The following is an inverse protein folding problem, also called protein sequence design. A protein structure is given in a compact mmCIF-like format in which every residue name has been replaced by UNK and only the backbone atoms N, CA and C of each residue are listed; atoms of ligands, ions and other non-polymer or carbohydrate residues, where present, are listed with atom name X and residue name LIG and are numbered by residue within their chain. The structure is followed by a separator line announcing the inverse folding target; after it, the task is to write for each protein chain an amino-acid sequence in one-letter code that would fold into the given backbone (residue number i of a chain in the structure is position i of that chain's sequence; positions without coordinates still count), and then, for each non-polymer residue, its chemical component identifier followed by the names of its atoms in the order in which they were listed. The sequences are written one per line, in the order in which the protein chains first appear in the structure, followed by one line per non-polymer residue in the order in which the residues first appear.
data_IF_611431188572
#
_entry.id   IF_611431188572
#
_cell.length_a   1.000
_cell.length_b   1.000
_cell.length_c   1.000
_cell.angle_alpha   90.00
_cell.angle_beta   90.00
_cell.angle_gamma   90.00
#
_symmetry.space_group_name_H-M   'P 1'
#
loop_
_entity.id
_entity.type
_entity.pdbx_description
1 polymer ?
#
# COMPACT_ATOMS: atom_id res chain seq x y z
N UNK A 1 -2.08 -19.68 0.30
CA UNK A 1 -2.76 -18.76 1.35
C UNK A 1 -4.00 -17.95 0.72
N UNK A 2 -4.63 -17.49 1.61
CA UNK A 2 -5.93 -16.38 0.76
C UNK A 2 -5.53 -14.87 1.10
N UNK A 3 -5.96 -14.31 -0.05
CA UNK A 3 -5.42 -13.09 0.40
C UNK A 3 -6.34 -12.16 1.51
N UNK A 4 -6.09 -11.25 2.03
CA UNK A 4 -6.72 -10.01 2.56
C UNK A 4 -8.10 -9.73 2.45
N UNK A 5 -7.65 -9.47 1.09
CA UNK A 5 -9.21 -8.86 0.51
C UNK A 5 -9.86 -9.89 -0.63
N UNK A 6 -10.93 -9.87 -1.11
CA UNK A 6 -11.38 -10.18 -2.55
C UNK A 6 -10.39 -10.07 -3.54
N UNK A 7 -10.17 -10.56 -4.08
CA UNK A 7 -9.30 -10.11 -5.21
C UNK A 7 -9.78 -10.22 -6.89
N UNK A 8 -9.72 -9.61 -7.85
CA UNK A 8 -10.27 -9.92 -9.41
C UNK A 8 -9.98 -11.15 -9.45
N UNK A 9 -9.92 -11.56 -10.63
CA UNK A 9 -9.47 -12.89 -11.66
C UNK A 9 -7.95 -12.47 -12.12
N UNK A 10 -7.25 -13.43 -12.05
CA UNK A 10 -6.16 -12.92 -12.20
C UNK A 10 -5.11 -11.78 -11.63
N UNK A 11 -5.60 -11.59 -10.40
CA UNK A 11 -5.01 -11.20 -9.19
C UNK A 11 -4.60 -10.99 -8.08
N UNK A 12 -3.11 -11.22 -7.88
CA UNK A 12 -2.16 -10.77 -8.62
C UNK A 12 -1.83 -10.99 -9.87
N UNK A 13 -0.82 -10.00 -10.53
CA UNK A 13 -0.49 -10.23 -11.89
C UNK A 13 0.74 -11.38 -11.18
N UNK A 14 1.32 -11.99 -12.73
CA UNK A 14 2.17 -13.11 -12.94
C UNK A 14 3.15 -12.83 -12.40
N UNK A 15 3.56 -11.36 -12.86
CA UNK A 15 4.61 -10.42 -12.00
C UNK A 15 5.13 -10.25 -10.89
N UNK A 16 4.02 -10.72 -10.37
CA UNK A 16 4.14 -10.20 -8.61
C UNK A 16 4.87 -11.27 -7.78
N UNK A 17 5.39 -11.31 -6.67
CA UNK A 17 6.90 -11.72 -6.58
C UNK A 17 6.05 -11.70 -4.79
N UNK A 18 6.45 -13.01 -3.83
CA UNK A 18 6.35 -12.82 -3.10
C UNK A 18 8.09 -13.28 -2.05
N UNK A 19 8.71 -11.72 -1.66
CA UNK A 19 10.15 -11.72 -1.79
C UNK A 19 9.70 -10.26 -0.35
N UNK A 20 10.62 -10.62 0.71
CA UNK A 20 10.74 -9.68 1.58
C UNK A 20 11.30 -8.40 0.63
N UNK A 21 10.49 -7.45 1.16
CA UNK A 21 10.72 -5.75 0.76
C UNK A 21 10.83 -4.65 1.91
N UNK A 22 11.31 -3.60 1.34
CA UNK A 22 11.31 -2.52 2.11
C UNK A 22 12.80 -1.86 2.33
N UNK A 23 13.28 -0.38 2.86
CA UNK A 23 12.06 0.13 3.51
C UNK A 23 11.18 0.76 2.40
N UNK A 24 9.63 0.38 2.71
CA UNK A 24 8.07 1.04 1.80
C UNK A 24 7.49 2.26 3.11
N UNK A 25 7.12 3.06 1.94
CA UNK A 25 6.33 4.08 2.90
C UNK A 25 4.71 4.05 2.35
N UNK A 26 3.86 4.29 3.43
CA UNK A 26 1.99 3.98 3.27
C UNK A 26 2.22 5.75 4.22
N UNK A 27 1.59 6.10 3.24
CA UNK A 27 0.87 7.31 3.62
C UNK A 27 -0.30 7.00 4.13
N UNK A 28 -0.62 7.93 5.84
CA UNK A 28 -1.58 7.62 6.53
C UNK A 28 -2.11 9.02 7.02
N UNK A 29 -3.71 8.84 7.29
CA UNK A 29 -4.32 9.98 7.51
C UNK A 29 -4.19 10.42 9.08
N UNK A 30 -3.41 9.44 9.92
CA UNK A 30 -3.21 10.00 11.46
C UNK A 30 -2.15 8.87 12.05
N UNK A 31 -1.66 9.43 13.24
CA UNK A 31 -0.54 8.99 14.13
C UNK A 31 -0.34 7.25 14.11
N UNK A 32 -1.68 7.43 14.58
CA UNK A 32 -1.51 5.64 14.90
C UNK A 32 -2.38 4.94 13.81
N UNK A 33 -1.89 4.01 13.14
CA UNK A 33 -2.19 3.43 11.97
C UNK A 33 -3.25 2.28 12.34
N UNK A 34 -4.36 1.69 12.12
CA UNK A 34 -5.38 0.82 11.68
C UNK A 34 -5.05 0.09 10.77
N UNK A 35 -5.75 -0.90 10.85
CA UNK A 35 -5.50 -2.09 9.41
C UNK A 35 -6.37 -1.22 8.25
N UNK A 36 -7.51 -0.38 8.47
CA UNK A 36 -7.86 0.33 7.22
C UNK A 36 -7.26 1.11 6.71
N UNK A 37 -6.68 1.69 7.43
CA UNK A 37 -5.06 2.70 6.97
C UNK A 37 -4.54 1.84 5.47
N UNK A 38 -4.64 0.80 5.12
CA UNK A 38 -3.56 -0.20 4.56
C UNK A 38 -5.10 -0.55 3.88
N UNK A 39 -6.05 -1.15 3.68
CA UNK A 39 -6.95 -1.21 3.00
C UNK A 39 -6.92 -0.56 0.99
N UNK A 40 -7.18 -1.33 0.43
CA UNK A 40 -7.01 -1.12 -1.27
C UNK A 40 -8.26 -0.05 -1.58
N UNK A 41 -8.22 0.52 -2.47
CA UNK A 41 -9.10 1.54 -2.87
C UNK A 41 -10.46 0.95 -3.60
N UNK A 42 -10.58 0.06 -3.81
CA UNK A 42 -11.20 -1.07 -4.12
C UNK A 42 -12.50 -1.63 -2.57
N UNK A 43 -11.61 -2.30 -1.51
CA UNK A 43 -12.07 -2.31 -0.59
C UNK A 43 -13.00 -0.96 0.59
N UNK A 44 -12.30 0.12 0.41
CA UNK A 44 -12.83 1.49 0.70
C UNK A 44 -13.80 1.60 -0.03
N UNK A 45 -14.04 0.99 -1.05
CA UNK A 45 -15.93 1.14 -1.87
C UNK A 45 -15.63 2.66 -2.66
N UNK A 46 -13.94 3.26 -2.81
CA UNK A 46 -13.98 4.37 -3.73
C UNK A 46 -14.08 4.10 -5.30
N UNK A 47 -14.37 5.01 -6.06
CA UNK A 47 -14.39 5.62 -7.45
C UNK A 47 -13.26 5.20 -8.03
N UNK A 48 -13.31 3.62 -8.56
CA UNK A 48 -11.92 3.44 -9.33
C UNK A 48 -12.07 4.52 -10.64
N UNK A 49 -10.48 4.62 -11.00
CA UNK A 49 -10.19 5.89 -12.12
C UNK A 49 -10.06 4.92 -13.40
N UNK A 50 -10.42 5.71 -14.50
CA UNK A 50 -10.39 5.00 -15.80
C UNK A 50 -9.07 4.47 -16.42
N UNK A 51 -7.91 4.75 -16.02
CA UNK A 51 -6.30 4.31 -16.35
C UNK A 51 -5.81 3.15 -15.08
N UNK A 52 -6.82 2.96 -13.90
CA UNK A 52 -6.28 2.14 -13.29
C UNK A 52 -7.05 0.59 -13.45
N UNK A 53 -5.83 -0.23 -13.80
CA UNK A 53 -6.53 -1.54 -13.75
C UNK A 53 -7.45 -2.42 -12.38
N UNK A 54 -8.10 -2.82 -12.69
CA UNK A 54 -9.22 -3.77 -11.49
C UNK A 54 -7.63 -4.47 -10.55
N UNK A 55 -6.89 -4.69 -10.73
CA UNK A 55 -6.10 -5.43 -9.68
C UNK A 55 -5.73 -4.61 -9.25
N UNK A 56 -4.59 -3.70 -9.99
CA UNK A 56 -3.78 -2.31 -9.18
C UNK A 56 -5.02 -1.58 -7.91
N UNK A 57 -6.38 -1.31 -8.57
CA UNK A 57 -7.29 -0.89 -7.47
C UNK A 57 -7.46 -1.47 -6.53
N UNK A 58 -7.82 -3.14 -6.23
CA UNK A 58 -7.44 -3.87 -5.46
C UNK A 58 -6.16 -4.13 -4.67
N UNK A 59 -4.92 -3.15 -5.03
CA UNK A 59 -3.86 -3.34 -4.16
C UNK A 59 -3.68 -2.45 -2.83
N UNK A 60 -3.22 -2.61 -1.56
CA UNK A 60 -2.52 -1.46 -1.06
C UNK A 60 -0.73 -0.62 -1.58
N UNK A 61 -1.19 0.41 -1.73
CA UNK A 61 -0.58 1.68 -2.33
C UNK A 61 0.53 2.05 -1.41
N UNK A 62 1.80 1.13 -1.61
CA UNK A 62 3.04 1.55 -1.38
C UNK A 62 3.96 2.32 -1.78
N UNK A 63 5.24 2.60 -1.19
CA UNK A 63 6.40 3.37 -2.08
C UNK A 63 7.82 3.02 -1.74
N UNK A 64 8.67 2.95 -2.61
CA UNK A 64 10.07 3.07 -2.35
C UNK A 64 10.65 3.92 -1.84
N UNK A 65 10.25 5.03 -1.85
CA UNK A 65 11.04 6.65 -1.71
C UNK A 65 10.12 7.43 -0.91
N UNK A 66 11.00 7.64 0.29
CA UNK A 66 10.44 8.42 1.37
C UNK A 66 10.04 10.31 0.74
N UNK A 67 11.19 10.73 -0.03
CA UNK A 67 11.49 11.63 -0.77
C UNK A 67 10.32 12.20 -1.47
N UNK A 68 9.67 10.79 -2.03
CA UNK A 68 9.29 10.87 -3.07
C UNK A 68 7.50 10.87 -2.54
N UNK A 69 7.14 10.14 -1.82
CA UNK A 69 5.97 9.94 -0.87
C UNK A 69 6.03 11.18 0.35
N UNK A 70 6.95 11.84 0.73
CA UNK A 70 6.59 13.18 1.13
C UNK A 70 6.08 14.19 0.23
N UNK A 71 6.53 14.27 -1.37
CA UNK A 71 6.11 14.97 -2.00
C UNK A 71 5.01 14.99 -2.53
N UNK A 72 4.50 13.64 -2.66
CA UNK A 72 3.20 13.02 -3.35
C UNK A 72 2.17 13.63 -1.96
N UNK A 73 2.71 13.38 -0.30
CA UNK A 73 1.44 14.24 0.51
C UNK A 73 1.50 15.53 0.24
N UNK A 74 2.32 16.24 0.20
CA UNK A 74 2.48 17.63 0.05
C UNK A 74 1.39 18.33 -1.08
N UNK A 75 0.80 17.40 -2.21
CA UNK A 75 -0.05 17.74 -3.49
C UNK A 75 -1.14 18.66 -2.72
N UNK A 76 -1.67 19.10 -3.42
CA UNK A 76 -2.96 19.54 -2.78
C UNK A 76 -3.98 18.89 -2.31
N UNK A 77 -3.95 18.00 -3.38
CA UNK A 77 -5.42 16.72 -3.27
C UNK A 77 -4.93 15.66 -2.27
N UNK A 78 -3.52 15.63 -1.29
CA UNK A 78 -3.45 14.72 -0.85
C UNK A 78 -3.08 15.09 0.95
N UNK A 79 -2.75 16.52 1.16
CA UNK A 79 -2.52 17.02 1.97
C UNK A 79 -3.48 17.71 3.33
N UNK A 80 -4.87 17.24 2.84
CA UNK A 80 -5.95 17.24 4.02
C UNK A 80 -5.98 15.97 4.32
N UNK A 81 -5.60 14.82 3.57
CA UNK A 81 -6.03 13.63 3.75
C UNK A 81 -4.78 12.49 4.31
N UNK A 82 -3.43 13.05 4.32
CA UNK A 82 -2.45 12.51 4.64
C UNK A 82 -1.81 13.22 5.83
N UNK A 83 -1.76 13.06 7.13
CA UNK A 83 -0.29 13.74 8.20
C UNK A 83 0.00 13.00 8.39
N UNK A 84 0.55 11.53 8.22
CA UNK A 84 2.00 11.18 8.20
C UNK A 84 2.19 9.79 7.31
N UNK A 85 3.69 9.42 7.75
CA UNK A 85 4.05 8.10 6.58
C UNK A 85 4.60 7.18 7.23
N UNK A 86 4.00 6.04 7.25
CA UNK A 86 4.44 4.95 7.71
C UNK A 86 5.83 4.41 7.18
N UNK A 87 6.88 3.74 7.99
CA UNK A 87 8.05 2.95 7.33
C UNK A 87 7.56 1.78 7.52
N UNK A 88 7.50 0.76 6.75
CA UNK A 88 7.19 -0.44 6.85
C UNK A 88 8.51 -1.49 6.29
N UNK A 89 8.53 -2.87 6.86
CA UNK A 89 9.27 -3.52 6.34
C UNK A 89 8.61 -5.04 6.28
N UNK A 90 8.54 -5.62 5.12
CA UNK A 90 7.56 -6.24 5.10
C UNK A 90 8.61 -7.71 4.94
N UNK A 91 7.99 -8.69 5.77
CA UNK A 91 8.97 -9.67 5.34
C UNK A 91 8.37 -10.58 4.59
N UNK A 92 8.86 -11.68 3.86
CA UNK A 92 8.68 -12.98 2.76
C UNK A 92 7.21 -13.78 3.47
N UNK A 93 6.17 -14.00 2.58
CA UNK A 93 5.11 -14.25 3.73
C UNK A 93 3.64 -13.51 3.78
N UNK A 94 4.14 -12.38 3.53
CA UNK A 94 3.66 -11.40 4.20
C UNK A 94 1.81 -11.04 3.14
N UNK A 95 2.20 -11.46 2.04
CA UNK A 95 1.66 -10.88 0.29
C UNK A 95 2.68 -11.14 -1.14
N UNK A 96 1.65 -10.99 -1.97
CA UNK A 96 2.32 -10.12 -3.31
C UNK A 96 2.99 -9.03 -3.63
N UNK A 97 3.84 -8.79 -4.02
CA UNK A 97 3.96 -7.04 -4.38
C UNK A 97 4.58 -7.35 -5.72
N UNK A 98 3.94 -5.93 -6.40
CA UNK A 98 4.76 -5.96 -7.71
C UNK A 98 5.44 -4.21 -7.29
N UNK A 99 6.14 -3.64 -7.85
CA UNK A 99 7.30 -2.12 -8.42
C UNK A 99 6.99 -1.71 -9.60
N UNK A 100 6.23 -0.70 -9.70
CA UNK A 100 6.22 0.25 -11.23
C UNK A 100 7.60 0.77 -11.63
N UNK A 101 8.00 1.36 -12.68
CA UNK A 101 9.13 2.71 -12.59
C UNK A 101 9.33 3.73 -11.92
N UNK A 102 7.91 4.07 -11.18
CA UNK A 102 7.45 5.07 -10.18
C UNK A 102 7.82 5.14 -8.99
N UNK A 103 8.16 3.70 -8.66
CA UNK A 103 8.56 3.53 -7.11
C UNK A 103 7.46 3.11 -6.47
N UNK A 104 6.38 3.27 -6.85
CA UNK A 104 4.88 2.83 -6.64
C UNK A 104 4.78 0.80 -6.22
N UNK A 105 4.25 0.78 -5.24
CA UNK A 105 4.28 -0.63 -4.98
C UNK A 105 2.97 -1.20 -5.12
N UNK A 106 2.52 -1.98 -6.08
CA UNK A 106 1.12 -3.11 -5.33
C UNK A 106 1.23 -3.85 -4.63
N UNK A 107 0.69 -3.67 -3.67
CA UNK A 107 1.03 -4.73 -2.88
C UNK A 107 -0.32 -5.61 -2.32
N UNK A 108 -0.70 -6.39 -2.74
CA UNK A 108 -1.83 -7.78 -2.29
C UNK A 108 -1.15 -8.38 -0.62
N UNK A 109 -1.82 -7.90 0.36
CA UNK A 109 -2.11 -8.72 1.85
C UNK A 109 -2.18 -9.80 1.71
N UNK A 110 -1.72 -11.24 2.36
CA UNK A 110 -2.10 -12.45 2.71
C UNK A 110 -3.42 -12.04 4.26
N UNK A 111 -4.09 -12.63 4.00
CA UNK A 111 -5.33 -13.03 5.68
C UNK A 111 -4.79 -12.67 6.62
N UNK A 112 -3.34 -13.68 7.34
CA UNK A 112 -2.68 -13.55 7.98
C UNK A 112 -1.96 -12.68 8.56
N UNK A 113 -1.57 -11.14 7.58
CA UNK A 113 -0.66 -10.42 7.66
C UNK A 113 -0.97 -9.07 8.53
N UNK A 114 -0.52 -8.23 9.37
CA UNK A 114 -0.92 -7.31 10.36
C UNK A 114 0.04 -6.42 9.71
N UNK A 115 -0.11 -5.48 8.47
CA UNK A 115 0.59 -4.15 8.24
C UNK A 115 0.85 -3.39 9.51
N UNK A 116 0.04 -3.15 10.58
CA UNK A 116 0.17 -2.49 11.53
C UNK A 116 1.62 -2.72 12.64
N UNK A 117 1.93 -4.07 12.85
CA UNK A 117 2.60 -4.83 13.41
C UNK A 117 4.01 -4.69 12.66
N UNK A 118 4.07 -4.29 11.66
CA UNK A 118 5.19 -4.28 10.83
C UNK A 118 5.29 -2.67 10.58
N UNK A 119 4.99 -1.76 11.13
CA UNK A 119 5.93 -0.10 10.84
C UNK A 119 6.60 -0.22 11.71
N UNK A 120 7.82 0.32 11.27
CA UNK A 120 8.77 0.31 12.32
C UNK A 120 8.98 2.16 12.42
N UNK A 121 8.35 2.24 12.14
CA UNK A 121 8.46 4.11 12.16
C UNK A 121 7.07 5.07 11.50
N UNK A 122 6.82 5.87 12.09
CA UNK A 122 5.75 6.75 11.82
C UNK A 122 6.11 8.24 11.64
N UNK A 123 5.94 8.80 10.80
CA UNK A 123 6.85 10.27 10.03
C UNK A 123 5.26 11.44 10.31
N UNK A 124 5.25 12.74 10.69
CA UNK A 124 4.90 13.73 10.55
C UNK A 124 5.22 14.37 9.48
N UNK A 125 4.35 14.82 8.50
CA UNK A 125 4.53 15.59 7.51
C UNK A 125 4.29 17.04 7.52
#
# INVERSE_FOLDING_TARGET
MAYLEDLPDSCPPREAIDESFGPAYRMLPAAVPILEHFHSHRKLGRQKPHDVTECRFASCSLFMSLEKTKRIARMPKMRSKVTHIGVLNVPQGSGSWLENDREHVDFWMYDGFDPTGHIAEVIEL
#
